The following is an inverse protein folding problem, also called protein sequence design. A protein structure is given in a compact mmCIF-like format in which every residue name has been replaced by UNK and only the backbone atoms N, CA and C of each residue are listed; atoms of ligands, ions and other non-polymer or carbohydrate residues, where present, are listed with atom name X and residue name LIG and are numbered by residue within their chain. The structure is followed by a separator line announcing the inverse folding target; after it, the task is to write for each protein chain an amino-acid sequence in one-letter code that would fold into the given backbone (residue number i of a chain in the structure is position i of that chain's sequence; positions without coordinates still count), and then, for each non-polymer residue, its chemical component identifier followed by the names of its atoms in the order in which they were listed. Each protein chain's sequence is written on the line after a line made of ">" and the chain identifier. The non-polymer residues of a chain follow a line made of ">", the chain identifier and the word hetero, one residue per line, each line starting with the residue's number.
data_IF_083908377693
#
_entry.id   IF_083908377693
#
_cell.length_a   1.000
_cell.length_b   1.000
_cell.length_c   1.000
_cell.angle_alpha   90.00
_cell.angle_beta   90.00
_cell.angle_gamma   90.00
#
_symmetry.space_group_name_H-M   'P 1'
#
loop_
_entity.id
_entity.type
_entity.pdbx_description
1 polymer ?
#
# COMPACT_ATOMS: atom_id res chain seq x y z
N UNK A 1 -17.21 10.59 24.39
CA UNK A 1 -16.40 10.93 23.14
C UNK A 1 -15.40 10.67 23.26
N UNK A 2 -13.99 9.64 22.47
CA UNK A 2 -12.87 9.26 21.96
C UNK A 2 -11.88 10.72 22.25
N UNK A 3 -11.35 10.72 22.67
CA UNK A 3 -10.64 11.96 22.69
C UNK A 3 -8.73 11.60 21.93
N UNK A 4 -8.50 12.12 20.90
CA UNK A 4 -7.08 11.37 19.93
C UNK A 4 -6.61 12.57 19.51
N UNK A 5 -5.11 12.89 19.61
CA UNK A 5 -4.00 13.54 19.09
C UNK A 5 -4.29 13.35 18.11
N UNK A 6 -4.24 14.17 16.89
CA UNK A 6 -3.68 14.59 15.55
C UNK A 6 -2.58 14.76 15.11
N UNK A 7 -1.26 13.84 15.09
CA UNK A 7 -0.20 13.87 14.95
C UNK A 7 0.71 13.29 13.48
N UNK A 8 -0.55 13.45 12.28
CA UNK A 8 0.28 13.36 11.26
C UNK A 8 0.31 14.39 10.56
N UNK A 9 0.96 14.50 9.33
CA UNK A 9 1.13 15.60 7.98
C UNK A 9 0.64 15.70 6.62
N UNK A 10 -0.01 13.66 6.52
CA UNK A 10 -0.21 13.31 5.41
C UNK A 10 -1.82 13.64 5.07
N UNK A 11 -1.77 14.29 3.85
CA UNK A 11 -3.28 14.41 3.22
C UNK A 11 -4.41 13.31 3.90
N UNK A 12 -4.13 11.99 3.23
CA UNK A 12 -4.46 10.91 3.97
C UNK A 12 -5.12 10.85 5.31
N UNK A 13 -3.85 11.41 7.01
CA UNK A 13 -4.44 11.75 7.81
C UNK A 13 -5.22 12.84 8.06
N UNK A 14 -5.22 14.30 7.32
CA UNK A 14 -6.31 15.16 7.60
C UNK A 14 -7.91 14.33 7.56
N UNK A 15 -8.04 13.31 6.33
CA UNK A 15 -9.38 12.37 5.75
C UNK A 15 -9.85 12.29 6.44
N UNK A 16 -8.51 11.42 7.68
CA UNK A 16 -9.16 10.10 8.64
C UNK A 16 -9.60 11.33 9.65
N UNK A 17 -9.12 12.05 10.46
CA UNK A 17 -9.04 13.11 11.13
C UNK A 17 -10.73 13.76 10.77
N UNK A 18 -10.71 14.08 9.98
CA UNK A 18 -12.01 14.69 9.31
C UNK A 18 -13.57 13.96 9.90
N UNK A 19 -13.18 12.76 9.14
CA UNK A 19 -14.07 11.37 8.87
C UNK A 19 -14.59 10.77 10.87
N UNK A 20 -12.99 10.83 11.34
CA UNK A 20 -13.21 10.27 12.50
C UNK A 20 -14.39 11.54 13.85
N UNK A 21 -13.73 12.98 13.55
CA UNK A 21 -14.92 14.04 14.28
C UNK A 21 -16.21 13.50 13.96
N UNK A 22 -16.60 13.51 12.34
CA UNK A 22 -17.82 13.47 12.21
C UNK A 22 -18.50 12.07 12.82
N UNK A 23 -17.61 10.84 13.18
CA UNK A 23 -17.86 10.02 13.66
C UNK A 23 -18.24 9.66 15.28
N UNK A 24 -17.76 10.75 15.94
CA UNK A 24 -18.06 11.09 17.51
C UNK A 24 -16.85 10.89 18.43
N UNK A 25 -15.77 11.50 17.69
CA UNK A 25 -14.24 11.38 17.67
C UNK A 25 -13.82 12.88 18.32
N UNK A 26 -13.63 13.11 19.35
CA UNK A 26 -13.03 14.75 19.62
C UNK A 26 -11.27 14.13 18.94
N UNK A 27 -11.04 15.34 17.85
CA UNK A 27 -9.70 15.25 17.35
C UNK A 27 -9.49 16.51 17.82
N UNK A 28 -7.79 16.75 18.43
CA UNK A 28 -6.94 17.91 19.16
C UNK A 28 -5.78 17.95 18.47
N UNK A 29 -5.01 19.26 18.55
CA UNK A 29 -4.04 19.09 18.40
C UNK A 29 -2.82 19.37 19.40
N UNK A 30 -2.79 19.52 20.28
CA UNK A 30 -2.11 19.30 22.04
C UNK A 30 -3.01 17.80 22.76
N UNK A 31 -1.74 17.53 22.99
CA UNK A 31 -2.67 16.41 24.59
C UNK A 31 -2.73 16.89 25.17
N UNK A 32 -3.41 16.46 26.17
CA UNK A 32 -3.77 16.80 27.90
C UNK A 32 -4.51 15.40 28.49
N UNK A 33 -4.01 15.20 29.77
CA UNK A 33 -4.37 14.06 30.79
C UNK A 33 -5.74 13.42 30.26
N UNK A 34 -6.93 14.22 29.51
CA UNK A 34 -8.33 12.77 28.64
C UNK A 34 -7.51 12.88 27.47
N UNK A 35 -6.36 12.35 27.14
CA UNK A 35 -5.95 12.34 25.67
C UNK A 35 -5.95 10.50 25.97
N UNK A 36 -6.65 9.76 25.07
CA UNK A 36 -6.84 8.41 24.68
C UNK A 36 -6.33 7.96 24.02
N UNK A 37 -5.56 8.19 23.14
CA UNK A 37 -4.73 8.19 21.98
C UNK A 37 -3.72 9.03 21.44
N UNK A 38 -3.23 8.66 20.64
CA UNK A 38 -2.68 9.46 18.95
C UNK A 38 -2.72 8.57 17.91
N UNK A 39 -2.97 9.47 16.85
CA UNK A 39 -3.43 9.35 15.24
C UNK A 39 -1.97 9.40 14.94
N UNK A 40 -1.39 8.53 13.76
CA UNK A 40 -0.44 8.73 13.58
C UNK A 40 -0.21 8.52 11.87
N UNK A 41 0.55 9.16 11.07
CA UNK A 41 0.52 9.08 9.49
C UNK A 41 1.05 7.39 9.34
N UNK A 42 0.54 6.79 8.35
CA UNK A 42 -0.11 5.09 7.95
C UNK A 42 1.31 5.52 6.61
N UNK A 43 2.38 4.72 6.80
CA UNK A 43 2.97 4.00 7.68
C UNK A 43 3.44 5.33 8.41
N UNK A 44 4.35 5.06 10.05
CA UNK A 44 4.23 6.07 10.86
C UNK A 44 6.01 6.28 10.52
N UNK A 45 6.68 7.17 11.87
CA UNK A 45 7.86 7.70 12.12
C UNK A 45 8.72 7.83 10.37
N UNK A 46 8.00 8.39 9.62
CA UNK A 46 9.15 7.80 8.41
C UNK A 46 9.42 9.48 7.96
N UNK A 47 8.48 10.28 8.49
CA UNK A 47 8.85 12.26 8.23
C UNK A 47 10.18 12.65 9.34
N UNK A 48 11.37 13.58 9.25
CA UNK A 48 12.27 13.49 10.11
C UNK A 48 11.73 14.27 11.41
N UNK A 49 10.34 15.03 10.97
CA UNK A 49 9.86 16.13 12.07
C UNK A 49 8.86 15.47 13.45
N UNK A 50 8.82 14.15 13.25
CA UNK A 50 7.99 13.77 14.24
C UNK A 50 9.17 12.39 14.87
N UNK A 51 9.57 13.81 16.02
CA UNK A 51 10.12 12.86 17.49
C UNK A 51 9.34 12.08 18.06
N UNK A 52 9.55 10.56 18.06
CA UNK A 52 8.79 9.55 18.49
C UNK A 52 8.71 10.05 20.76
N UNK A 53 9.98 10.60 21.03
CA UNK A 53 10.04 10.85 22.12
C UNK A 53 9.54 11.83 22.70
N UNK A 54 9.27 13.17 22.34
CA UNK A 54 8.21 13.90 22.72
C UNK A 54 6.73 13.66 22.89
N UNK A 55 6.48 12.73 21.62
CA UNK A 55 4.98 12.10 21.68
C UNK A 55 4.57 11.32 23.23
N UNK A 56 5.59 10.47 23.05
CA UNK A 56 5.82 9.54 24.29
C UNK A 56 5.64 10.14 25.27
N UNK A 57 6.29 11.35 25.90
CA UNK A 57 6.40 12.21 26.88
C UNK A 57 5.22 13.12 27.02
N UNK A 58 4.34 13.45 26.13
CA UNK A 58 2.68 14.13 26.25
C UNK A 58 1.76 13.13 26.19
N UNK A 59 1.72 11.74 26.29
CA UNK A 59 1.04 10.96 26.26
C UNK A 59 0.90 10.24 28.20
N UNK A 60 -0.71 10.56 27.93
CA UNK A 60 -0.89 9.58 29.53
C UNK A 60 -0.34 8.31 29.17
N UNK A 61 0.37 7.74 29.82
CA UNK A 61 0.60 6.35 30.21
C UNK A 61 -0.08 5.35 29.42
N UNK A 62 -1.69 5.36 29.32
CA UNK A 62 -2.50 4.04 29.25
C UNK A 62 -3.53 4.57 27.52
N UNK A 63 -2.26 5.36 26.93
CA UNK A 63 -3.01 6.05 25.57
C UNK A 63 -2.66 5.11 24.33
N UNK A 64 -3.68 5.19 23.26
CA UNK A 64 -3.42 4.30 22.18
C UNK A 64 -2.46 4.98 21.20
N UNK A 65 -1.33 4.19 20.95
CA UNK A 65 -0.55 4.69 20.23
C UNK A 65 -1.39 3.71 18.53
N UNK A 66 -1.82 4.93 17.54
CA UNK A 66 -2.67 4.21 16.25
C UNK A 66 -1.50 4.50 14.59
N UNK A 67 -1.20 3.97 14.01
CA UNK A 67 -0.50 4.28 13.29
C UNK A 67 -0.06 3.12 12.28
N UNK A 68 1.03 2.94 11.73
CA UNK A 68 1.33 1.62 10.57
C UNK A 68 2.84 1.53 10.82
N UNK A 69 3.57 0.22 11.54
CA UNK A 69 4.87 -0.31 11.44
C UNK A 69 5.22 0.22 13.01
N UNK A 70 4.69 -0.01 13.60
CA UNK A 70 4.90 0.72 15.22
C UNK A 70 5.52 -0.75 15.83
N UNK A 71 5.98 -2.07 15.51
CA UNK A 71 6.60 -2.99 16.15
C UNK A 71 8.01 -2.12 16.76
N UNK A 72 8.63 -2.59 17.79
CA UNK A 72 9.26 -2.23 18.23
C UNK A 72 9.73 -1.05 18.35
N UNK A 73 9.03 0.24 18.10
CA UNK A 73 9.03 1.87 18.10
C UNK A 73 8.03 2.18 19.02
N UNK A 74 7.70 1.38 19.92
CA UNK A 74 6.37 1.73 20.90
C UNK A 74 6.55 1.70 22.28
N UNK A 75 7.19 2.29 23.28
CA UNK A 75 7.12 1.93 24.37
C UNK A 75 6.12 0.48 25.14
N UNK A 76 6.60 -0.62 25.73
CA UNK A 76 5.62 -1.47 26.64
C UNK A 76 4.52 -1.26 27.24
N UNK A 77 4.42 0.27 27.74
CA UNK A 77 3.91 1.17 28.61
C UNK A 77 2.26 1.49 27.76
N UNK A 78 2.21 1.89 26.52
CA UNK A 78 1.38 2.13 25.14
C UNK A 78 0.72 0.92 25.15
N UNK A 79 -1.01 0.71 24.70
CA UNK A 79 -1.59 0.00 23.49
C UNK A 79 -1.05 0.43 21.97
N UNK A 80 -1.17 -0.20 21.32
CA UNK A 80 -0.79 -0.30 19.91
C UNK A 80 -1.39 -0.89 18.81
N UNK A 81 -2.44 0.31 18.17
CA UNK A 81 -3.07 0.06 16.90
C UNK A 81 -2.55 0.02 16.07
N UNK A 82 -1.45 -0.69 15.40
CA UNK A 82 -1.09 -1.48 14.04
C UNK A 82 -2.06 -1.63 12.86
N UNK A 83 -2.11 -0.52 11.87
CA UNK A 83 -3.09 -0.71 10.95
C UNK A 83 -2.73 -1.59 10.01
N UNK A 84 -1.30 -1.49 9.46
CA UNK A 84 -0.75 -2.78 8.78
C UNK A 84 -0.48 -4.33 9.52
N UNK A 85 -0.93 -4.55 10.35
CA UNK A 85 -0.79 -5.43 11.18
C UNK A 85 -2.55 -6.22 11.05
N UNK A 86 -3.40 -5.66 10.66
CA UNK A 86 -4.88 -5.63 10.43
C UNK A 86 -4.89 -6.34 8.82
N UNK A 87 -5.32 -7.22 8.83
CA UNK A 87 -5.53 -7.57 7.63
C UNK A 87 -6.57 -7.37 6.88
N UNK A 88 -8.06 -7.18 7.26
CA UNK A 88 -9.08 -6.06 6.34
C UNK A 88 -8.52 -4.52 5.69
N UNK A 89 -7.81 -4.02 6.72
CA UNK A 89 -7.23 -3.02 6.29
C UNK A 89 -6.24 -2.76 5.02
N UNK A 90 -5.22 -3.78 5.38
CA UNK A 90 -4.23 -4.47 4.24
C UNK A 90 -5.11 -4.93 2.68
N UNK A 91 -6.11 -6.06 3.11
CA UNK A 91 -6.33 -5.81 1.69
C UNK A 91 -7.60 -5.04 0.95
N UNK A 92 -8.08 -4.20 1.36
CA UNK A 92 -8.79 -2.70 1.34
C UNK A 92 -7.76 -2.06 0.45
N UNK A 93 -6.40 -1.85 1.25
CA UNK A 93 -5.44 -1.00 1.03
C UNK A 93 -4.55 -1.36 -0.34
N UNK A 94 -4.82 -2.93 -0.46
CA UNK A 94 -3.85 -3.34 -1.70
C UNK A 94 -5.31 -2.56 -2.92
N UNK A 95 -6.14 -2.60 -2.91
CA UNK A 95 -7.07 -2.04 -4.09
C UNK A 95 -6.78 -1.05 -4.11
N UNK A 96 -6.85 -0.10 -2.97
CA UNK A 96 -6.70 1.42 -3.10
C UNK A 96 -5.29 1.51 -4.13
N UNK A 97 -4.14 0.72 -3.87
CA UNK A 97 -3.15 0.59 -4.33
C UNK A 97 -2.97 0.29 -5.33
N UNK A 98 -3.89 -0.62 -6.18
CA UNK A 98 -4.09 -1.29 -7.07
C UNK A 98 -4.86 -0.29 -8.33
N UNK A 99 -5.76 0.53 -8.40
CA UNK A 99 -6.44 1.39 -8.69
C UNK A 99 -5.30 2.87 -8.89
N UNK A 100 -4.90 3.12 -7.62
CA UNK A 100 -3.86 4.10 -7.83
C UNK A 100 -2.83 3.82 -9.12
N UNK A 101 -2.24 2.43 -8.65
CA UNK A 101 -1.22 2.08 -9.86
C UNK A 101 -1.90 1.93 -11.53
N UNK A 102 -2.92 1.70 -11.37
CA UNK A 102 -3.42 1.74 -13.00
C UNK A 102 -3.67 3.59 -13.08
N UNK A 103 -4.07 4.47 -12.75
CA UNK A 103 -3.94 5.62 -12.90
C UNK A 103 -2.74 6.16 -13.15
N UNK A 104 -1.44 5.98 -11.98
CA UNK A 104 -0.27 6.04 -12.78
C UNK A 104 0.14 5.75 -14.10
N UNK A 105 0.20 4.34 -14.63
CA UNK A 105 0.30 3.73 -15.80
C UNK A 105 -0.15 4.33 -16.60
N UNK A 106 -1.98 4.48 -16.96
CA UNK A 106 -2.20 5.72 -17.28
C UNK A 106 -1.92 6.94 -18.13
N UNK A 107 -1.78 7.63 -16.84
CA UNK A 107 -0.32 9.21 -16.90
C UNK A 107 0.42 8.90 -17.67
N UNK A 108 1.33 7.88 -17.56
CA UNK A 108 2.61 7.68 -18.37
C UNK A 108 2.60 6.55 -19.78
N UNK A 109 1.57 6.65 -20.31
CA UNK A 109 1.34 5.94 -21.70
C UNK A 109 0.81 6.76 -22.64
N UNK A 110 0.81 6.78 -24.07
CA UNK A 110 0.07 6.73 -24.77
C UNK A 110 -1.31 6.19 -25.49
N UNK A 111 -1.32 5.14 -24.82
CA UNK A 111 -2.53 3.92 -25.39
C UNK A 111 -3.23 3.83 -24.16
N UNK A 112 -4.45 2.74 -24.56
CA UNK A 112 -5.34 2.50 -23.57
C UNK A 112 -4.50 1.03 -22.94
N UNK A 113 -5.61 0.26 -22.05
CA UNK A 113 -5.02 -0.97 -21.56
C UNK A 113 -5.70 -1.98 -22.20
N UNK A 114 -6.43 -1.79 -23.55
CA UNK A 114 -7.05 -3.04 -24.19
C UNK A 114 -5.84 -3.30 -25.13
N UNK A 115 -6.06 -4.77 -25.21
CA UNK A 115 -5.21 -5.43 -25.75
C UNK A 115 -3.78 -5.33 -25.67
N UNK A 116 -3.21 -4.35 -24.29
CA UNK A 116 -2.33 -4.52 -23.94
C UNK A 116 -1.46 -5.83 -23.15
N UNK A 117 -0.21 -6.31 -23.39
CA UNK A 117 0.57 -7.34 -23.24
C UNK A 117 1.14 -6.86 -21.43
N UNK A 118 0.46 -6.80 -20.19
CA UNK A 118 0.97 -6.55 -18.95
C UNK A 118 1.38 -7.34 -18.37
N UNK A 119 2.72 -7.24 -17.86
CA UNK A 119 3.35 -8.61 -16.87
C UNK A 119 2.97 -7.78 -15.57
N UNK A 120 2.42 -8.34 -14.31
CA UNK A 120 2.70 -8.15 -12.95
C UNK A 120 3.88 -9.46 -12.36
N UNK A 121 4.47 -8.73 -11.39
CA UNK A 121 4.97 -9.56 -10.70
C UNK A 121 5.15 -9.67 -9.36
N UNK A 122 5.02 -10.94 -9.25
CA UNK A 122 3.56 -11.48 -7.83
C UNK A 122 2.24 -11.56 -7.35
N UNK A 123 2.11 -12.56 -6.67
CA UNK A 123 0.31 -13.04 -6.92
C UNK A 123 -0.13 -12.70 -5.48
N UNK A 124 0.23 -11.19 -4.78
CA UNK A 124 0.76 -10.80 -3.56
C UNK A 124 -1.17 -10.29 -3.74
N UNK A 125 -1.55 -9.58 -2.66
CA UNK A 125 -3.14 -8.57 -2.17
C UNK A 125 -3.07 -7.51 -3.11
N UNK A 126 -2.22 -7.18 -3.44
CA UNK A 126 -2.06 -5.56 -4.77
C UNK A 126 -2.27 -6.94 -6.13
N UNK A 127 -1.10 -7.42 -6.70
CA UNK A 127 -1.01 -8.70 -7.47
C UNK A 127 -2.37 -8.84 -8.25
N UNK A 128 -2.92 -9.13 -7.15
CA UNK A 128 -4.47 -9.73 -7.06
C UNK A 128 -5.47 -8.82 -7.80
N UNK A 129 -5.55 -7.39 -7.22
CA UNK A 129 -6.25 -6.54 -7.17
C UNK A 129 -6.08 -6.07 -8.56
N UNK A 130 -4.61 -6.13 -9.41
CA UNK A 130 -4.42 -5.25 -10.30
C UNK A 130 -4.78 -6.08 -11.56
N UNK A 131 -4.24 -7.67 -11.32
CA UNK A 131 -5.36 -8.54 -12.47
C UNK A 131 -6.04 -8.29 -12.79
N UNK A 132 -7.01 -8.66 -11.58
CA UNK A 132 -8.49 -8.04 -11.94
C UNK A 132 -8.67 -7.06 -12.30
N UNK A 133 -8.70 -6.10 -11.98
CA UNK A 133 -8.55 -4.43 -12.41
C UNK A 133 -8.00 -4.34 -13.76
N UNK A 134 -6.94 -4.89 -14.79
CA UNK A 134 -6.54 -4.83 -15.70
C UNK A 134 -7.20 -6.01 -16.76
N UNK A 135 -8.06 -7.00 -16.22
CA UNK A 135 -8.97 -8.23 -16.88
C UNK A 135 -10.24 -7.47 -17.46
N UNK A 136 -10.47 -6.38 -16.59
CA UNK A 136 -11.60 -5.25 -16.55
C UNK A 136 -11.63 -3.98 -17.60
N UNK A 137 -10.15 -4.16 -17.68
CA UNK A 137 -10.00 -2.91 -18.93
C UNK A 137 -8.93 -3.66 -20.11
N UNK A 138 -9.91 -5.04 -20.13
CA UNK A 138 -9.51 -5.55 -21.71
C UNK A 138 -8.19 -5.93 -21.96
N UNK A 139 -7.13 -5.92 -20.99
CA UNK A 139 -5.71 -5.72 -20.79
C UNK A 139 -5.45 -7.57 -20.85
N UNK A 140 -4.43 -8.00 -21.80
CA UNK A 140 -3.85 -9.26 -21.37
C UNK A 140 -2.79 -9.31 -20.08
N UNK A 141 -3.49 -10.18 -19.41
CA UNK A 141 -2.58 -9.94 -18.24
C UNK A 141 -1.80 -11.73 -17.91
N UNK A 142 -0.42 -11.56 -18.01
CA UNK A 142 0.42 -12.53 -17.44
C UNK A 142 0.99 -12.02 -16.39
N UNK A 143 0.99 -13.13 -15.06
CA UNK A 143 1.57 -13.10 -13.68
C UNK A 143 2.51 -14.40 -13.75
N UNK A 144 3.84 -13.25 -13.38
CA UNK A 144 5.07 -14.58 -12.74
C UNK A 144 4.70 -14.72 -10.89
N UNK A 145 4.67 -15.91 -10.84
CA UNK A 145 4.43 -16.32 -9.56
C UNK A 145 5.86 -17.36 -9.75
N UNK A 146 6.69 -17.38 -8.33
CA UNK A 146 7.50 -18.43 -8.00
C UNK A 146 6.37 -20.11 -7.68
N UNK A 147 5.59 -19.66 -6.89
CA UNK A 147 5.13 -20.76 -6.19
C UNK A 147 4.43 -21.17 -7.60
N UNK A 148 4.54 -23.12 -7.86
CA UNK A 148 3.61 -23.53 -8.88
C UNK A 148 1.67 -23.88 -8.88
N UNK A 149 1.63 -23.61 -7.10
CA UNK A 149 0.33 -23.93 -6.88
C UNK A 149 -0.46 -22.62 -7.14
N UNK A 150 0.59 -21.33 -6.77
CA UNK A 150 -0.36 -20.30 -7.23
C UNK A 150 -0.78 -19.78 -8.70
N UNK A 151 0.69 -20.75 -9.76
CA UNK A 151 0.58 -20.96 -11.24
C UNK A 151 -0.30 -21.68 -11.62
N UNK A 152 -0.63 -23.07 -10.53
CA UNK A 152 -1.94 -23.74 -11.48
C UNK A 152 -2.85 -22.91 -11.36
N UNK A 153 -3.43 -22.22 -9.81
CA UNK A 153 -4.50 -21.32 -9.84
C UNK A 153 -4.97 -20.32 -10.69
N UNK A 154 -3.74 -19.70 -10.90
CA UNK A 154 -3.57 -18.18 -11.87
C UNK A 154 -4.60 -19.01 -13.54
N UNK A 155 -3.80 -20.50 -13.92
CA UNK A 155 -4.58 -20.76 -15.10
C UNK A 155 -5.73 -21.31 -14.86
N UNK A 156 -6.52 -21.79 -13.68
CA UNK A 156 -7.59 -22.07 -13.38
C UNK A 156 -8.49 -20.85 -13.42
N UNK A 157 -8.11 -19.58 -13.28
CA UNK A 157 -8.66 -18.47 -13.01
C UNK A 157 -8.72 -18.23 -14.57
N UNK A 158 -8.35 -18.09 -15.65
CA UNK A 158 -7.80 -17.66 -17.04
C UNK A 158 -6.63 -16.64 -16.86
N UNK A 159 -5.65 -16.83 -16.21
CA UNK A 159 -4.92 -15.93 -16.19
C UNK A 159 -3.30 -16.69 -16.92
N UNK A 160 -2.83 -16.22 -18.02
CA UNK A 160 -1.42 -16.67 -17.97
C UNK A 160 -0.71 -16.42 -16.64
N UNK A 161 0.38 -17.48 -16.29
CA UNK A 161 0.83 -17.94 -15.37
C UNK A 161 2.72 -17.93 -15.74
N UNK A 162 3.47 -17.30 -15.72
CA UNK A 162 5.08 -17.70 -16.23
C UNK A 162 5.51 -17.86 -14.81
N UNK A 163 6.68 -19.09 -14.79
CA UNK A 163 7.60 -19.89 -14.02
C UNK A 163 8.90 -18.59 -14.01
N UNK A 164 10.07 -18.95 -13.05
CA UNK A 164 11.15 -17.99 -13.25
C UNK A 164 12.04 -18.67 -14.18
N UNK A 165 12.22 -20.03 -14.66
CA UNK A 165 12.67 -20.17 -15.93
C UNK A 165 12.43 -19.39 -17.12
N UNK A 166 11.00 -19.12 -17.21
CA UNK A 166 10.32 -18.70 -18.34
C UNK A 166 10.93 -16.83 -18.19
N UNK A 167 10.61 -16.83 -17.49
CA UNK A 167 10.82 -14.94 -17.41
C UNK A 167 11.56 -13.99 -18.37
N UNK A 168 12.51 -14.44 -18.42
CA UNK A 168 13.75 -13.82 -18.87
C UNK A 168 13.51 -13.92 -20.40
N UNK A 169 12.86 -15.28 -20.99
CA UNK A 169 12.48 -15.10 -22.10
C UNK A 169 11.18 -14.27 -22.68
N UNK A 170 10.15 -14.21 -21.61
CA UNK A 170 8.68 -13.44 -21.94
C UNK A 170 9.18 -12.04 -21.89
N UNK A 171 10.03 -11.45 -21.30
CA UNK A 171 10.01 -9.97 -20.87
C UNK A 171 9.69 -9.37 -22.20
N UNK A 172 10.51 -9.66 -23.12
CA UNK A 172 10.22 -8.47 -24.05
C UNK A 172 8.86 -8.52 -25.23
N UNK A 173 8.38 -9.87 -24.69
CA UNK A 173 6.56 -9.44 -25.10
C UNK A 173 5.88 -8.80 -24.36
N UNK A 174 6.20 -7.95 -23.38
CA UNK A 174 5.31 -6.75 -22.44
C UNK A 174 5.31 -5.57 -22.91
N UNK A 175 4.99 -4.70 -22.53
CA UNK A 175 4.93 -3.11 -22.65
C UNK A 175 4.67 -2.74 -21.88
N UNK A 176 3.96 -3.23 -20.39
CA UNK A 176 3.66 -2.58 -18.69
C UNK A 176 4.10 -4.04 -17.85
N UNK A 177 4.94 -3.44 -16.76
CA UNK A 177 5.72 -4.30 -15.88
C UNK A 177 5.26 -3.48 -14.81
N UNK A 178 4.28 -4.32 -13.78
CA UNK A 178 3.67 -4.16 -12.66
C UNK A 178 4.63 -4.70 -11.57
N UNK A 179 5.58 -4.31 -10.85
CA UNK A 179 6.22 -5.42 -9.57
C UNK A 179 5.58 -4.66 -8.75
N UNK A 180 4.82 -6.24 -7.79
CA UNK A 180 4.54 -5.99 -6.43
C UNK A 180 5.32 -6.77 -5.31
N UNK A 181 6.27 -7.10 -5.50
CA UNK A 181 7.80 -8.18 -4.47
C UNK A 181 8.15 -7.32 -4.09
N UNK A 182 7.95 -7.47 -2.60
CA UNK A 182 9.47 -6.33 -2.12
C UNK A 182 10.62 -7.30 -1.86
N UNK A 183 11.96 -7.44 -3.43
CA UNK A 183 12.90 -8.44 -3.14
C UNK A 183 13.15 -7.55 -4.42
N UNK A 184 13.92 -8.07 -4.87
CA UNK A 184 14.96 -7.98 -6.65
C UNK A 184 14.61 -9.31 -7.36
N UNK A 185 14.10 -8.69 -8.20
CA UNK A 185 13.31 -9.84 -9.11
C UNK A 185 13.64 -9.54 -10.80
N UNK A 186 13.65 -8.81 -11.41
CA UNK A 186 14.51 -7.84 -12.38
C UNK A 186 15.67 -7.37 -12.63
N UNK A 187 16.43 -8.48 -12.84
CA UNK A 187 18.05 -7.48 -12.86
C UNK A 187 18.40 -6.19 -14.13
N UNK A 188 19.41 -5.22 -14.23
CA UNK A 188 19.75 -5.17 -15.22
C UNK A 188 19.99 -5.18 -16.36
N UNK A 189 20.41 -6.91 -16.77
CA UNK A 189 20.24 -7.50 -17.48
C UNK A 189 19.50 -8.02 -18.32
N UNK A 190 18.43 -8.42 -17.31
CA UNK A 190 16.76 -8.53 -17.68
C UNK A 190 16.08 -7.49 -18.30
N UNK A 191 16.19 -6.51 -17.59
CA UNK A 191 14.94 -5.05 -17.73
C UNK A 191 16.07 -4.23 -18.88
N UNK A 192 17.31 -4.95 -19.94
CA UNK A 192 17.55 -4.64 -20.96
C UNK A 192 16.70 -5.34 -22.15
N UNK A 193 15.86 -6.16 -21.73
CA UNK A 193 15.15 -6.98 -23.01
C UNK A 193 13.81 -6.33 -22.81
N UNK A 194 13.64 -5.56 -22.04
CA UNK A 194 12.29 -4.61 -21.80
C UNK A 194 12.23 -3.51 -22.82
N UNK A 195 12.11 -3.74 -24.32
CA UNK A 195 12.18 -2.43 -24.78
C UNK A 195 10.90 -2.05 -25.17
N UNK A 196 10.51 -0.47 -25.28
CA UNK A 196 9.54 0.20 -25.16
C UNK A 196 8.30 -0.31 -24.22
N UNK A 197 8.76 -0.97 -23.07
CA UNK A 197 8.14 -1.49 -22.03
C UNK A 197 8.14 -0.32 -20.82
N UNK A 198 7.07 0.06 -19.98
CA UNK A 198 7.01 0.64 -18.85
C UNK A 198 7.23 -0.06 -17.74
N UNK A 199 7.88 0.71 -16.45
CA UNK A 199 8.51 -0.33 -15.16
C UNK A 199 7.88 0.46 -14.39
N UNK A 200 7.03 -0.24 -13.49
CA UNK A 200 6.10 0.49 -12.80
C UNK A 200 6.41 -0.49 -10.99
N UNK A 201 7.39 0.06 -10.45
CA UNK A 201 7.89 -1.05 -9.01
C UNK A 201 6.72 -0.18 -7.54
N UNK A 202 5.47 -0.94 -7.01
CA UNK A 202 5.02 -0.74 -5.99
C UNK A 202 5.24 -1.31 -5.00
N UNK A 203 6.57 -1.98 -5.03
CA UNK A 203 7.11 -2.95 -3.71
C UNK A 203 7.19 -1.84 -2.66
N UNK A 204 7.35 -2.00 -1.55
CA UNK A 204 8.33 -1.43 -0.26
C UNK A 204 9.96 -1.55 -0.49
N UNK A 205 10.61 -2.14 -1.32
CA UNK A 205 11.80 -2.07 -1.72
C UNK A 205 11.85 -2.21 -2.86
N UNK A 206 13.00 -1.82 -4.10
CA UNK A 206 12.42 -1.84 -4.88
C UNK A 206 13.65 -3.15 -5.58
N UNK A 207 12.54 -3.65 -6.48
CA UNK A 207 12.69 -5.13 -7.23
C UNK A 207 13.22 -5.38 -8.74
N UNK A 208 12.84 -4.03 -9.22
CA UNK A 208 13.49 -3.71 -10.51
C UNK A 208 14.96 -3.21 -10.59
N UNK A 209 15.82 -3.52 -10.96
CA UNK A 209 16.96 -2.75 -11.46
C UNK A 209 16.82 -2.27 -12.67
N UNK A 210 16.34 -0.78 -12.84
CA UNK A 210 16.68 -0.05 -14.04
C UNK A 210 16.84 1.62 -13.67
N UNK A 211 17.38 2.07 -14.87
CA UNK A 211 17.36 3.71 -14.70
C UNK A 211 15.66 4.26 -15.11
N UNK A 212 14.95 3.94 -15.88
CA UNK A 212 13.75 4.41 -16.34
C UNK A 212 12.79 3.36 -15.32
N UNK A 213 12.79 2.89 -14.15
CA UNK A 213 11.69 2.43 -12.93
C UNK A 213 10.90 3.49 -12.55
N UNK A 214 9.82 3.06 -12.60
CA UNK A 214 8.99 4.40 -11.89
C UNK A 214 8.52 3.51 -10.31
N UNK A 215 9.53 4.23 -9.80
CA UNK A 215 9.23 3.29 -8.30
C UNK A 215 7.96 4.41 -7.18
N UNK A 216 7.11 3.69 -7.17
CA UNK A 216 6.07 4.47 -7.25
C UNK A 216 5.41 4.23 -5.59
N UNK A 217 5.80 4.70 -4.66
CA UNK A 217 6.01 4.26 -3.03
C UNK A 217 4.83 5.34 -2.96
N UNK A 218 3.88 4.65 -1.82
CA UNK A 218 2.94 5.69 -0.61
C UNK A 218 1.91 6.07 -2.29
N UNK A 219 1.43 5.14 -3.38
CA UNK A 219 0.38 5.28 -3.79
C UNK A 219 -1.14 6.14 -3.34
N UNK A 220 -1.60 5.34 -2.85
CA UNK A 220 -2.54 6.10 -2.06
C UNK A 220 -2.98 7.34 -0.97
N UNK A 221 -1.95 7.45 -0.38
CA UNK A 221 -1.76 8.73 0.23
C UNK A 221 -1.30 9.76 -0.93
N UNK A 222 -0.79 9.84 -1.98
CA UNK A 222 -0.57 10.37 -3.15
C UNK A 222 -1.81 10.46 -3.88
N UNK A 223 -2.63 9.55 -4.32
CA UNK A 223 -3.49 9.73 -5.61
C UNK A 223 -4.59 9.73 -5.06
N UNK A 224 -4.79 9.20 -3.85
CA UNK A 224 -6.61 9.03 -3.51
C UNK A 224 -6.57 9.03 -1.52
N UNK A 225 -5.93 10.38 -1.53
CA UNK A 225 -5.83 10.24 0.13
C UNK A 225 -7.39 10.50 0.82
N UNK A 226 -8.23 11.24 0.01
CA UNK A 226 -9.84 10.64 0.79
C UNK A 226 -9.84 9.07 0.68
N UNK A 227 -9.61 8.84 -0.07
CA UNK A 227 -10.05 6.82 0.23
C UNK A 227 -9.29 6.64 1.09
N UNK A 228 -7.92 7.10 1.10
CA UNK A 228 -7.15 6.25 2.39
C UNK A 228 -7.19 6.71 3.40
N UNK A 229 -7.72 7.89 3.95
CA UNK A 229 -8.37 8.53 5.01
C UNK A 229 -9.53 7.95 5.31
N UNK A 230 -10.56 8.12 4.91
CA UNK A 230 -11.84 6.88 4.83
C UNK A 230 -11.09 5.63 5.24
N UNK A 231 -10.44 4.87 4.67
CA UNK A 231 -10.43 3.62 4.83
C UNK A 231 -9.56 3.57 6.46
N UNK A 232 -8.61 4.26 6.43
CA UNK A 232 -8.22 4.69 8.05
C UNK A 232 -8.82 4.77 9.07
N UNK A 233 -9.84 6.15 9.30
CA UNK A 233 -10.76 5.81 9.79
C UNK A 233 -11.96 4.81 10.45
N UNK A 234 -12.62 4.23 9.04
CA UNK A 234 -13.56 3.33 8.78
C UNK A 234 -12.88 1.63 10.27
N UNK A 235 -11.40 1.74 10.02
CA UNK A 235 -10.72 0.81 10.58
C UNK A 235 -10.48 1.13 12.06
N UNK A 236 -10.12 2.31 12.16
CA UNK A 236 -10.11 3.05 13.68
C UNK A 236 -11.33 2.35 14.40
N UNK A 237 -12.69 3.14 13.67
CA UNK A 237 -13.76 2.85 14.59
C UNK A 237 -14.22 1.51 14.48
N UNK A 238 -14.15 0.95 13.46
CA UNK A 238 -14.33 -0.97 14.14
C UNK A 238 -13.52 -1.41 15.40
N UNK A 239 -12.11 -1.23 14.90
CA UNK A 239 -10.88 -1.45 15.83
C UNK A 239 -10.93 -0.76 17.76
N UNK A 240 -12.00 -0.18 17.49
CA UNK A 240 -11.64 0.84 19.07
C UNK A 240 -12.90 0.18 19.33
N UNK A 241 -13.97 -0.34 18.57
CA UNK A 241 -15.21 -0.99 19.52
C UNK A 241 -14.81 -2.43 19.83
N UNK A 242 -13.83 -3.00 19.51
CA UNK A 242 -13.30 -4.18 20.19
C UNK A 242 -12.55 -3.94 20.90
N UNK A 243 -11.94 -2.60 20.91
CA UNK A 243 -10.92 -2.66 22.42
C UNK A 243 -11.46 -2.32 23.44
N UNK A 244 -11.44 -3.04 24.33
CA UNK A 244 -12.30 -3.47 25.83
C UNK A 244 -11.96 -2.26 26.92
#
# INVERSE_FOLDING_TARGET
>A
MPKLWAKGLSAAHAYACEQLSRSGFSIIDTPDDTTQGVLLDIPSFRTPDVNPETIWAALPGNAIIIGGNLAGKVPERFRVMDLLMDEEYTAKNADITARCALRLGAEQMNRTYRDMPVLILGWGRIGKCLARLLRVLDARVCVFARNPADRAMLKTLGYDAISEEELAAFLPCFRLIYNTVPAPVLSHAMTAKCRDCLLIDLASQLGIQSEDVLWARRLPGKLAPESSGKLISETIIRLWKETP
#
